data_IF_565149513526
#
_entry.id   IF_565149513526
#
_cell.length_a   1.000
_cell.length_b   1.000
_cell.length_c   1.000
_cell.angle_alpha   90.00
_cell.angle_beta   90.00
_cell.angle_gamma   90.00
#
_symmetry.space_group_name_H-M   'P 1'
#
loop_
_entity.id
_entity.type
_entity.pdbx_description
1 polymer ?
#
# COMPACT_ATOMS: atom_id res chain seq x y z
N UNK A 1 -6.87 45.09 30.55
CA UNK A 1 -7.04 45.27 31.81
C UNK A 1 -5.22 44.12 31.32
N UNK A 2 -3.73 44.58 32.42
CA UNK A 2 -2.77 43.83 31.88
C UNK A 2 -2.39 42.59 32.48
N UNK A 3 -1.83 41.66 31.14
CA UNK A 3 -1.71 40.34 31.62
C UNK A 3 -0.99 40.04 32.63
N UNK A 4 -0.28 40.87 33.36
CA UNK A 4 0.41 40.76 34.69
C UNK A 4 -0.30 40.14 36.08
N UNK A 5 -1.58 40.83 35.83
CA UNK A 5 -2.55 41.07 37.15
C UNK A 5 -3.11 39.25 37.04
N UNK A 6 -3.45 38.72 35.91
CA UNK A 6 -3.68 37.09 36.02
C UNK A 6 -2.92 36.43 36.63
N UNK A 7 -1.38 36.67 36.45
CA UNK A 7 -0.30 35.44 37.21
C UNK A 7 -0.57 35.62 38.74
N UNK A 8 -0.57 37.33 39.37
CA UNK A 8 -0.85 37.24 40.53
C UNK A 8 -1.89 36.20 42.04
N UNK A 9 -2.73 35.58 40.61
CA UNK A 9 -3.72 34.88 41.73
C UNK A 9 -3.76 33.97 41.79
N UNK A 10 -2.58 33.20 40.82
CA UNK A 10 -2.23 31.46 40.86
C UNK A 10 -1.02 31.45 41.48
N UNK A 11 -0.53 30.32 42.20
CA UNK A 11 0.10 29.36 43.22
C UNK A 11 0.77 28.03 42.42
N UNK A 12 1.94 27.52 42.17
CA UNK A 12 1.61 26.24 41.75
C UNK A 12 1.78 25.43 42.99
N UNK A 13 0.43 24.27 43.16
CA UNK A 13 0.78 23.72 44.54
C UNK A 13 2.12 22.57 44.85
N UNK A 14 3.00 22.15 45.85
CA UNK A 14 4.10 21.81 46.10
C UNK A 14 3.71 20.28 45.10
N UNK A 15 4.85 19.89 44.04
CA UNK A 15 4.42 18.92 43.29
C UNK A 15 4.89 18.15 44.18
N UNK A 16 3.82 16.99 44.28
CA UNK A 16 3.70 15.70 44.40
C UNK A 16 5.25 14.81 43.78
N UNK A 17 5.96 14.21 44.48
CA UNK A 17 7.10 13.59 43.56
C UNK A 17 6.57 12.39 42.85
N UNK A 18 5.30 11.77 43.28
CA UNK A 18 5.28 9.79 42.58
C UNK A 18 4.27 11.03 41.22
N UNK A 19 2.95 11.99 41.86
CA UNK A 19 2.32 12.22 40.43
C UNK A 19 3.15 12.92 39.61
N UNK A 20 4.43 13.84 39.83
CA UNK A 20 5.34 14.30 38.51
C UNK A 20 6.06 13.39 38.05
N UNK A 21 7.16 12.36 38.22
CA UNK A 21 7.50 10.93 38.10
C UNK A 21 6.54 9.88 37.14
N UNK A 22 5.34 10.08 37.28
CA UNK A 22 4.53 9.17 36.27
C UNK A 22 4.29 10.09 35.63
N UNK A 23 3.95 11.68 35.62
CA UNK A 23 3.56 12.63 34.53
C UNK A 23 4.50 12.23 33.45
N UNK A 24 5.73 12.84 34.23
CA UNK A 24 7.11 12.60 33.01
C UNK A 24 7.42 11.18 32.52
N UNK A 25 7.41 10.65 33.12
CA UNK A 25 7.15 8.98 32.44
C UNK A 25 5.57 8.72 31.65
N UNK A 26 4.78 9.19 31.50
CA UNK A 26 3.89 9.29 30.72
C UNK A 26 3.91 10.15 29.65
N UNK A 27 4.67 11.10 29.95
CA UNK A 27 4.92 12.09 28.39
C UNK A 27 6.21 11.15 27.75
N UNK A 28 7.63 11.04 28.08
CA UNK A 28 8.76 10.33 27.55
C UNK A 28 7.64 9.21 26.74
N UNK A 29 7.22 8.51 27.28
CA UNK A 29 6.35 7.52 26.59
C UNK A 29 6.28 7.54 25.82
N UNK A 30 5.18 8.64 25.28
CA UNK A 30 4.29 9.10 24.45
C UNK A 30 5.09 9.36 23.05
N UNK A 31 6.26 10.27 23.56
CA UNK A 31 7.26 11.48 22.67
C UNK A 31 7.96 9.86 22.08
N UNK A 32 8.07 9.02 23.43
CA UNK A 32 9.35 7.87 22.35
C UNK A 32 8.34 6.84 21.42
N UNK A 33 7.34 6.33 21.22
CA UNK A 33 6.19 5.83 20.43
C UNK A 33 5.43 7.01 18.98
N UNK A 34 5.37 8.34 19.71
CA UNK A 34 5.62 9.21 18.47
C UNK A 34 6.26 9.45 17.38
N UNK A 35 8.28 9.22 18.20
CA UNK A 35 8.85 9.38 17.29
C UNK A 35 9.32 8.33 16.71
N UNK A 36 8.69 7.31 17.36
CA UNK A 36 8.90 5.28 16.45
C UNK A 36 8.20 5.37 15.40
N UNK A 37 6.86 6.08 15.20
CA UNK A 37 5.66 6.67 14.25
C UNK A 37 6.04 7.05 13.42
N UNK A 38 6.94 8.37 13.42
CA UNK A 38 7.72 9.61 12.42
C UNK A 38 8.60 8.19 11.56
N UNK A 39 9.81 7.79 12.21
CA UNK A 39 10.48 7.08 11.88
C UNK A 39 10.06 5.93 10.90
N UNK A 40 8.20 5.21 11.00
CA UNK A 40 8.12 4.21 10.27
C UNK A 40 7.81 5.35 9.25
N UNK A 41 6.85 6.54 9.80
CA UNK A 41 6.82 7.20 7.93
C UNK A 41 7.76 7.45 7.22
N UNK A 42 8.50 7.87 8.11
CA UNK A 42 9.97 8.39 6.91
C UNK A 42 10.47 7.09 6.42
N UNK A 43 10.85 6.03 7.05
CA UNK A 43 10.91 4.78 6.07
C UNK A 43 10.17 4.34 4.90
N UNK A 44 9.19 4.44 5.06
CA UNK A 44 8.09 3.81 4.05
C UNK A 44 7.87 5.51 2.94
N UNK A 45 8.30 6.22 3.24
CA UNK A 45 8.56 7.27 2.58
C UNK A 45 9.71 7.29 1.46
N UNK A 46 10.66 6.82 2.21
CA UNK A 46 11.96 6.55 0.99
C UNK A 46 12.02 5.34 0.57
N UNK A 47 10.88 4.63 0.84
CA UNK A 47 10.97 3.37 0.05
C UNK A 47 10.18 3.25 -1.42
N UNK A 48 9.04 4.33 -1.50
CA UNK A 48 8.07 5.07 -2.17
C UNK A 48 8.95 5.71 -3.12
N UNK A 49 10.19 6.98 -2.79
CA UNK A 49 10.63 7.49 -3.17
C UNK A 49 11.64 6.57 -4.21
N UNK A 50 12.25 5.40 -3.61
CA UNK A 50 12.87 4.50 -4.71
C UNK A 50 11.98 4.21 -5.38
N UNK A 51 11.25 3.39 -5.22
CA UNK A 51 9.91 2.46 -6.28
C UNK A 51 10.09 3.51 -7.63
N UNK A 52 9.60 5.22 -6.94
CA UNK A 52 9.58 6.24 -8.57
C UNK A 52 10.52 6.09 -8.96
N UNK A 53 11.55 6.16 -8.28
CA UNK A 53 13.14 6.49 -9.49
C UNK A 53 13.26 5.45 -10.08
N UNK A 54 13.07 3.93 -9.72
CA UNK A 54 13.32 2.75 -10.79
C UNK A 54 12.05 3.03 -11.86
N UNK A 55 11.03 3.18 -10.91
CA UNK A 55 9.77 3.60 -12.47
C UNK A 55 9.92 4.21 -13.63
N UNK A 56 11.12 5.53 -13.31
CA UNK A 56 11.79 6.68 -13.96
C UNK A 56 12.74 5.95 -15.27
N UNK A 57 13.37 4.82 -14.82
CA UNK A 57 14.77 4.25 -15.42
C UNK A 57 13.83 3.86 -17.03
N UNK A 58 14.98 3.66 -17.71
CA UNK A 58 14.19 3.24 -18.99
C UNK A 58 14.17 1.73 -18.42
N UNK A 59 13.44 1.06 -19.90
CA UNK A 59 12.47 -0.21 -19.17
C UNK A 59 13.62 -1.34 -19.75
N UNK A 60 13.35 -2.02 -18.63
CA UNK A 60 14.47 -3.57 -18.82
C UNK A 60 13.57 -4.14 -19.99
N UNK A 61 14.04 -4.74 -21.34
CA UNK A 61 13.91 -5.70 -21.72
C UNK A 61 13.82 -7.14 -20.93
N UNK A 62 12.33 -8.14 -21.51
CA UNK A 62 12.63 -9.19 -20.55
C UNK A 62 12.41 -10.30 -22.03
N UNK A 63 13.46 -10.92 -22.15
CA UNK A 63 13.56 -11.83 -23.07
C UNK A 63 13.06 -13.47 -22.45
N UNK A 64 13.62 -14.77 -22.98
CA UNK A 64 13.70 -15.82 -22.50
C UNK A 64 14.33 -16.59 -21.83
N UNK A 65 15.53 -15.40 -20.71
CA UNK A 65 16.20 -15.77 -20.22
C UNK A 65 15.44 -15.46 -18.69
N UNK A 66 16.12 -16.37 -17.92
CA UNK A 66 15.04 -16.40 -16.72
C UNK A 66 15.65 -15.16 -15.91
N UNK A 67 15.16 -14.01 -15.72
CA UNK A 67 15.26 -13.13 -14.68
C UNK A 67 15.60 -13.29 -13.04
N UNK A 68 15.96 -12.61 -11.79
CA UNK A 68 15.49 -12.61 -10.66
C UNK A 68 14.82 -11.78 -10.68
N UNK A 69 13.75 -12.09 -9.53
CA UNK A 69 12.37 -10.95 -9.45
C UNK A 69 13.25 -9.71 -8.94
N UNK A 70 14.21 -9.82 -7.85
CA UNK A 70 14.91 -8.90 -7.41
C UNK A 70 15.58 -7.46 -8.06
N UNK A 71 16.29 -8.06 -9.55
CA UNK A 71 16.80 -7.01 -10.83
C UNK A 71 15.79 -6.30 -11.48
N UNK A 72 14.87 -7.03 -11.53
CA UNK A 72 13.26 -6.12 -12.10
C UNK A 72 12.22 -5.89 -11.18
N UNK A 73 11.98 -5.93 -10.10
CA UNK A 73 10.82 -5.37 -9.35
C UNK A 73 10.97 -3.92 -9.08
N UNK A 74 9.64 -3.56 -9.57
CA UNK A 74 9.71 -1.90 -9.19
C UNK A 74 10.32 -0.96 -10.34
N UNK A 75 10.60 -1.66 -11.22
CA UNK A 75 11.28 -1.03 -12.31
C UNK A 75 10.26 -1.31 -14.00
N UNK A 76 10.70 -0.67 -14.75
CA UNK A 76 9.37 -0.72 -15.69
C UNK A 76 10.37 -2.04 -16.54
N UNK A 77 9.41 -2.62 -16.85
CA UNK A 77 10.00 -3.77 -18.18
C UNK A 77 9.50 -3.38 -19.66
N UNK A 78 9.78 -4.18 -20.76
CA UNK A 78 9.00 -4.58 -21.54
C UNK A 78 9.23 -5.84 -22.03
N UNK A 79 8.49 -6.27 -23.01
CA UNK A 79 8.04 -7.54 -23.39
C UNK A 79 7.44 -7.61 -24.32
N UNK A 80 7.98 -8.75 -25.65
CA UNK A 80 6.91 -8.32 -27.34
C UNK A 80 7.23 -10.25 -27.19
N UNK A 81 5.70 -10.48 -27.75
CA UNK A 81 5.37 -11.89 -27.63
C UNK A 81 3.57 -12.14 -28.19
N UNK A 82 3.10 -13.05 -27.43
CA UNK A 82 1.71 -13.19 -27.75
C UNK A 82 1.50 -13.58 -26.61
N UNK A 83 -0.25 -12.83 -26.33
CA UNK A 83 -0.97 -13.55 -25.55
C UNK A 83 -1.70 -14.50 -25.70
N UNK A 84 -2.04 -15.37 -24.70
CA UNK A 84 -1.97 -16.83 -24.44
C UNK A 84 -4.07 -16.94 -23.81
N UNK A 85 -4.94 -16.75 -24.82
CA UNK A 85 -6.13 -15.80 -23.79
C UNK A 85 -6.83 -17.33 -23.04
N UNK A 86 -6.62 -18.43 -23.25
CA UNK A 86 -6.85 -19.88 -22.70
C UNK A 86 -6.31 -20.16 -21.38
N UNK A 87 -5.26 -19.43 -21.03
CA UNK A 87 -4.65 -18.89 -19.76
C UNK A 87 -4.71 -17.73 -18.69
N UNK A 88 -6.22 -17.55 -19.40
CA UNK A 88 -5.96 -16.23 -18.68
C UNK A 88 -7.08 -16.91 -17.37
N UNK A 89 -7.17 -15.54 -16.21
CA UNK A 89 -7.57 -15.92 -15.31
C UNK A 89 -8.15 -14.50 -14.73
N UNK A 90 -9.48 -13.76 -13.90
CA UNK A 90 -9.59 -12.77 -13.81
C UNK A 90 -9.89 -12.96 -12.27
N UNK A 91 -9.24 -11.47 -11.82
CA UNK A 91 -8.90 -11.42 -10.56
C UNK A 91 -10.45 -10.88 -9.74
N UNK A 92 -11.06 -11.31 -8.73
CA UNK A 92 -12.27 -11.17 -8.68
C UNK A 92 -12.16 -9.84 -7.48
N UNK A 93 -12.98 -8.91 -7.05
CA UNK A 93 -13.29 -7.83 -5.91
C UNK A 93 -12.21 -6.87 -6.41
N UNK A 94 -12.59 -6.57 -8.11
CA UNK A 94 -11.47 -5.29 -8.22
C UNK A 94 -12.49 -4.08 -8.07
N UNK A 95 -12.61 -3.29 -7.16
CA UNK A 95 -13.65 -2.17 -7.33
C UNK A 95 -12.61 -0.66 -7.81
N UNK A 96 -13.57 -0.27 -9.08
CA UNK A 96 -12.78 0.90 -9.47
C UNK A 96 -13.82 2.49 -9.47
N UNK A 97 -13.62 3.05 -8.89
CA UNK A 97 -14.97 3.94 -9.02
C UNK A 97 -16.16 3.75 -8.85
N UNK A 98 -16.12 2.74 -7.65
CA UNK A 98 -17.23 2.70 -6.98
C UNK A 98 -18.11 0.90 -8.09
N UNK A 99 -17.39 0.67 -8.73
CA UNK A 99 -18.01 -0.17 -10.02
C UNK A 99 -17.15 -1.65 -9.36
N UNK A 100 -17.71 -2.88 -9.24
CA UNK A 100 -17.20 -3.98 -9.01
C UNK A 100 -16.55 -4.66 -10.22
N UNK A 101 -15.12 -4.91 -10.32
CA UNK A 101 -15.15 -5.63 -11.58
C UNK A 101 -13.90 -7.03 -11.25
N UNK A 102 -13.25 -6.84 -12.51
CA UNK A 102 -12.21 -7.56 -12.28
C UNK A 102 -10.85 -7.32 -12.39
N UNK A 103 -9.69 -7.61 -12.16
CA UNK A 103 -8.33 -7.16 -13.04
C UNK A 103 -7.97 -8.85 -13.79
N UNK A 104 -7.79 -8.38 -15.10
CA UNK A 104 -7.19 -9.57 -16.21
C UNK A 104 -5.71 -10.09 -16.16
N UNK A 105 -5.48 -11.09 -15.49
CA UNK A 105 -4.23 -11.64 -15.86
C UNK A 105 -4.05 -12.35 -17.26
N UNK A 106 -2.94 -12.38 -18.04
CA UNK A 106 -3.09 -13.37 -18.93
C UNK A 106 -1.76 -13.54 -19.39
N UNK A 107 -1.04 -14.63 -19.73
CA UNK A 107 -0.01 -14.78 -20.18
C UNK A 107 0.82 -13.99 -21.52
N UNK A 108 2.00 -13.96 -21.50
CA UNK A 108 2.21 -13.17 -22.70
C UNK A 108 3.31 -14.11 -22.99
N UNK A 109 3.37 -14.98 -24.29
CA UNK A 109 4.67 -15.86 -24.27
C UNK A 109 5.50 -14.90 -25.12
N UNK A 110 6.80 -14.78 -24.27
CA UNK A 110 8.02 -14.10 -24.97
C UNK A 110 8.57 -14.41 -26.46
N UNK A 111 8.59 -14.02 -27.58
CA UNK A 111 9.13 -14.01 -28.64
C UNK A 111 11.05 -14.66 -28.38
N UNK A 112 11.04 -15.42 -29.73
CA UNK A 112 12.35 -16.10 -29.37
C UNK A 112 12.26 -17.56 -28.54
N UNK A 113 11.50 -17.89 -28.04
CA UNK A 113 11.78 -19.06 -27.08
C UNK A 113 10.23 -19.44 -26.17
N UNK A 114 10.92 -20.09 -25.23
CA UNK A 114 9.16 -21.10 -24.81
C UNK A 114 9.08 -20.40 -23.62
N UNK A 115 9.56 -19.15 -22.92
CA UNK A 115 9.10 -19.01 -21.30
C UNK A 115 7.90 -17.97 -21.64
N UNK A 116 7.04 -17.38 -20.82
CA UNK A 116 5.96 -16.38 -20.64
C UNK A 116 6.13 -15.90 -19.24
N UNK A 117 5.52 -14.80 -19.77
CA UNK A 117 5.62 -13.61 -18.60
C UNK A 117 3.70 -13.69 -18.44
N UNK A 118 3.76 -13.18 -16.81
CA UNK A 118 2.25 -13.31 -16.93
C UNK A 118 1.67 -11.48 -16.65
N UNK A 119 0.85 -11.02 -17.44
CA UNK A 119 0.70 -9.51 -17.27
C UNK A 119 -0.81 -9.28 -16.88
N UNK A 120 -0.53 -8.42 -15.73
CA UNK A 120 -1.89 -7.76 -15.44
C UNK A 120 -2.43 -7.21 -16.78
N UNK A 121 -3.49 -6.72 -17.58
CA UNK A 121 -3.84 -6.16 -18.83
C UNK A 121 -4.38 -4.87 -18.29
N UNK A 122 -4.96 -5.07 -16.92
CA UNK A 122 -5.81 -4.07 -16.61
C UNK A 122 -6.87 -4.19 -15.92
N UNK A 123 -8.15 -3.41 -15.77
CA UNK A 123 -9.39 -3.56 -14.98
C UNK A 123 -10.42 -3.67 -16.16
N UNK A 124 -11.80 -4.52 -15.71
CA UNK A 124 -12.52 -4.52 -16.82
C UNK A 124 -14.05 -4.44 -15.41
N UNK A 125 -15.06 -3.94 -15.77
CA UNK A 125 -16.26 -3.73 -15.27
C UNK A 125 -16.75 -5.50 -15.26
N UNK A 126 -17.28 -6.04 -14.13
CA UNK A 126 -18.30 -6.85 -13.72
C UNK A 126 -19.63 -6.62 -14.57
N UNK A 127 -19.98 -8.30 -15.36
CA UNK A 127 -21.22 -8.32 -15.88
C UNK A 127 -22.25 -8.02 -14.93
N UNK A 128 -23.52 -7.72 -15.32
CA UNK A 128 -24.64 -7.20 -14.61
C UNK A 128 -25.27 -9.06 -13.45
N UNK A 129 -25.17 -10.16 -14.65
CA UNK A 129 -25.38 -10.96 -14.02
C UNK A 129 -23.89 -12.11 -13.81
N UNK A 130 -23.62 -12.00 -12.68
CA UNK A 130 -21.86 -12.65 -12.19
C UNK A 130 -22.08 -13.84 -12.78
N UNK A 131 -22.54 -14.71 -13.41
CA UNK A 131 -22.72 -16.08 -14.15
C UNK A 131 -21.96 -15.80 -15.30
N UNK A 132 -21.71 -14.61 -15.77
CA UNK A 132 -21.25 -14.51 -17.33
C UNK A 132 -19.98 -13.60 -17.04
N UNK A 133 -18.70 -14.00 -17.31
CA UNK A 133 -17.82 -13.37 -17.14
C UNK A 133 -18.01 -12.05 -18.38
N UNK A 134 -17.17 -11.15 -17.92
CA UNK A 134 -16.87 -9.95 -19.31
C UNK A 134 -16.14 -10.84 -20.40
N UNK A 135 -16.27 -10.52 -21.52
CA UNK A 135 -15.24 -10.89 -22.71
C UNK A 135 -14.22 -9.74 -22.54
N UNK A 136 -12.62 -10.02 -22.80
CA UNK A 136 -11.45 -9.60 -23.22
C UNK A 136 -11.47 -9.20 -23.96
N UNK A 137 -11.30 -8.66 -25.19
CA UNK A 137 -10.49 -8.65 -26.72
C UNK A 137 -9.34 -8.48 -26.65
N UNK A 138 -8.39 -9.67 -27.21
CA UNK A 138 -7.12 -9.74 -26.63
C UNK A 138 -7.24 -9.92 -28.40
N UNK A 139 -5.38 -9.33 -28.70
CA UNK A 139 -5.05 -9.30 -29.73
C UNK A 139 -4.52 -10.41 -30.53
N UNK A 140 -4.88 -11.06 -31.75
CA UNK A 140 -4.62 -11.96 -32.07
C UNK A 140 -2.96 -11.93 -32.59
N UNK A 141 -1.88 -11.05 -32.88
CA UNK A 141 -0.94 -11.22 -32.94
C UNK A 141 0.54 -11.18 -32.13
N UNK A 142 1.45 -10.68 -32.41
CA UNK A 142 2.60 -10.47 -31.56
C UNK A 142 2.46 -8.89 -31.20
N UNK A 143 2.43 -8.29 -29.51
CA UNK A 143 2.40 -7.30 -29.47
C UNK A 143 3.46 -6.87 -28.82
N UNK A 144 4.07 -5.63 -28.05
CA UNK A 144 5.25 -5.00 -27.72
C UNK A 144 4.17 -4.43 -26.18
N UNK A 145 4.79 -4.86 -25.14
CA UNK A 145 4.07 -4.33 -23.73
C UNK A 145 5.32 -3.26 -22.77
N UNK A 146 4.64 -2.47 -22.48
CA UNK A 146 5.53 -1.87 -21.64
C UNK A 146 4.27 -1.65 -20.24
N UNK A 147 5.31 -1.99 -18.78
CA UNK A 147 4.69 -2.11 -17.70
C UNK A 147 5.78 -1.64 -16.75
N UNK A 148 4.97 -1.71 -15.40
CA UNK A 148 5.67 -2.05 -14.18
C UNK A 148 6.11 -3.51 -13.60
N UNK A 149 6.91 -3.85 -13.23
CA UNK A 149 6.94 -4.78 -12.85
C UNK A 149 6.75 -5.23 -11.37
N UNK A 150 6.44 -6.07 -11.01
CA UNK A 150 5.65 -6.71 -9.52
C UNK A 150 5.87 -7.96 -9.17
N UNK A 151 6.44 -8.32 -8.14
CA UNK A 151 6.28 -9.24 -7.66
C UNK A 151 5.10 -9.55 -6.58
N UNK A 152 4.00 -10.65 -7.23
CA UNK A 152 2.80 -10.38 -6.51
C UNK A 152 3.17 -11.50 -4.84
N UNK A 153 2.33 -10.44 -3.97
CA UNK A 153 2.29 -10.98 -2.28
C UNK A 153 2.17 -12.54 -2.61
N UNK A 154 3.19 -12.79 -1.76
CA UNK A 154 3.38 -14.21 -1.46
C UNK A 154 1.94 -14.80 -0.43
N UNK A 155 1.71 -14.18 0.20
CA UNK A 155 0.83 -14.26 1.39
C UNK A 155 -0.28 -13.36 1.48
N UNK A 156 -1.61 -13.85 1.06
CA UNK A 156 -2.88 -13.36 1.60
C UNK A 156 -3.63 -14.05 2.79
N UNK A 157 -4.29 -13.55 3.18
CA UNK A 157 -5.50 -13.89 3.78
C UNK A 157 -6.54 -14.17 3.07
N UNK A 158 -6.53 -15.75 2.91
CA UNK A 158 -7.84 -16.30 2.31
C UNK A 158 -8.81 -16.59 3.27
N UNK A 159 -10.17 -16.18 3.79
CA UNK A 159 -11.47 -16.03 4.30
C UNK A 159 -11.69 -17.16 3.72
N UNK A 160 -11.76 -17.52 2.30
CA UNK A 160 -12.49 -18.65 1.61
C UNK A 160 -11.72 -19.77 1.41
N UNK A 161 -12.18 -21.08 1.35
CA UNK A 161 -11.59 -22.46 1.17
C UNK A 161 -11.62 -22.62 -0.64
N UNK A 162 -12.52 -21.58 -1.11
CA UNK A 162 -12.33 -21.65 -2.49
C UNK A 162 -11.42 -20.37 -3.26
N UNK A 163 -10.34 -20.31 -3.11
CA UNK A 163 -9.54 -19.19 -3.20
C UNK A 163 -9.65 -18.96 -4.82
N UNK A 164 -10.11 -20.39 -5.91
CA UNK A 164 -10.06 -20.29 -7.23
C UNK A 164 -11.16 -20.68 -7.80
N UNK A 165 -12.31 -20.72 -8.21
CA UNK A 165 -12.96 -21.30 -8.79
C UNK A 165 -13.06 -21.12 -10.73
N UNK A 166 -12.38 -21.94 -11.51
CA UNK A 166 -12.16 -22.10 -12.96
C UNK A 166 -11.39 -20.70 -13.26
N UNK A 167 -11.80 -19.96 -13.67
CA UNK A 167 -11.17 -18.57 -14.11
C UNK A 167 -11.22 -17.90 -13.67
N UNK A 168 -11.81 -17.71 -12.36
CA UNK A 168 -12.09 -16.79 -10.86
C UNK A 168 -11.25 -17.10 -10.27
N UNK A 169 -10.55 -16.20 -9.45
CA UNK A 169 -9.59 -16.20 -8.46
C UNK A 169 -9.48 -14.86 -7.70
N UNK A 170 -10.01 -15.29 -6.42
CA UNK A 170 -9.85 -14.10 -5.73
C UNK A 170 -8.69 -13.50 -5.15
N UNK A 171 -7.58 -14.06 -5.48
CA UNK A 171 -5.92 -13.38 -5.11
C UNK A 171 -5.12 -13.99 -6.23
N UNK A 172 -3.91 -13.60 -6.58
CA UNK A 172 -3.18 -14.12 -7.03
C UNK A 172 -1.47 -14.62 -6.83
N UNK A 173 -1.35 -15.85 -6.22
CA UNK A 173 -0.13 -15.79 -6.11
C UNK A 173 0.89 -16.82 -7.63
N UNK A 174 2.24 -16.19 -8.04
CA UNK A 174 2.59 -17.14 -8.74
C UNK A 174 2.68 -18.71 -8.83
N UNK A 175 2.84 -18.87 -7.52
CA UNK A 175 2.64 -20.27 -6.96
C UNK A 175 1.64 -21.26 -7.53
N UNK A 176 0.45 -20.65 -7.31
CA UNK A 176 -1.01 -20.95 -7.70
C UNK A 176 -1.19 -20.91 -9.01
N UNK A 177 -0.41 -19.75 -9.52
CA UNK A 177 -0.66 -19.57 -10.94
C UNK A 177 0.04 -20.62 -11.94
N UNK A 178 1.29 -21.20 -11.47
CA UNK A 178 2.66 -22.19 -11.63
C UNK A 178 1.24 -23.59 -11.63
N UNK A 179 1.02 -24.02 -10.67
CA UNK A 179 0.18 -25.21 -10.82
C UNK A 179 -0.93 -25.50 -11.56
N UNK A 180 -1.43 -24.18 -11.61
CA UNK A 180 -2.67 -24.27 -12.82
C UNK A 180 -2.30 -24.33 -14.24
N UNK A 181 -1.00 -23.94 -14.42
CA UNK A 181 -0.95 -23.70 -15.67
C UNK A 181 0.26 -24.03 -15.93
N UNK A 182 0.82 -25.45 -16.78
CA UNK A 182 1.90 -25.58 -16.76
C UNK A 182 2.77 -25.24 -17.87
N UNK A 183 3.10 -23.66 -17.79
CA UNK A 183 3.96 -22.89 -18.59
C UNK A 183 4.68 -22.69 -17.98
N UNK A 184 6.48 -22.12 -18.33
CA UNK A 184 7.66 -21.62 -17.89
C UNK A 184 7.41 -20.33 -17.56
N UNK A 185 7.33 -19.39 -16.40
CA UNK A 185 7.03 -17.94 -16.54
C UNK A 185 7.96 -17.56 -15.68
N UNK A 186 8.44 -16.11 -15.91
CA UNK A 186 9.09 -15.32 -15.08
C UNK A 186 8.70 -14.91 -14.29
N UNK A 187 9.84 -15.01 -13.25
CA UNK A 187 8.86 -14.73 -11.38
C UNK A 187 9.01 -13.36 -11.43
N UNK A 188 7.94 -12.13 -12.01
CA UNK A 188 7.53 -11.40 -11.85
C UNK A 188 5.67 -11.03 -13.05
N UNK A 189 5.17 -10.28 -12.13
CA UNK A 189 4.01 -9.82 -13.16
C UNK A 189 4.00 -8.55 -13.82
N UNK A 190 3.65 -8.30 -14.95
CA UNK A 190 4.04 -6.85 -15.64
C UNK A 190 2.50 -6.23 -15.42
N UNK A 191 2.57 -5.15 -14.78
CA UNK A 191 1.49 -4.23 -14.52
C UNK A 191 1.22 -3.39 -16.10
N UNK A 192 0.46 -3.65 -17.04
CA UNK A 192 0.62 -2.93 -18.03
C UNK A 192 0.13 -1.70 -18.20
N UNK A 193 1.12 -1.11 -18.93
CA UNK A 193 0.68 0.31 -19.00
C UNK A 193 0.51 1.15 -20.21
N UNK A 194 1.57 -0.01 -21.27
CA UNK A 194 1.09 0.65 -22.87
C UNK A 194 -0.17 0.39 -23.34
N UNK A 195 -1.08 1.76 -23.79
CA UNK A 195 -2.14 1.36 -24.51
C UNK A 195 -2.54 -0.12 -25.03
N UNK A 196 -3.98 -0.57 -25.33
CA UNK A 196 -4.14 -1.75 -26.20
C UNK A 196 -5.63 -0.96 -26.66
N UNK A 197 -6.43 -1.42 -27.80
CA UNK A 197 -7.56 -1.28 -27.72
C UNK A 197 -8.35 -2.29 -27.69
N UNK A 198 -7.94 -2.86 -25.80
CA UNK A 198 -9.07 -4.54 -25.19
C UNK A 198 -10.37 -3.81 -24.83
N UNK A 199 -10.14 -2.19 -24.23
CA UNK A 199 -11.45 -1.77 -23.17
C UNK A 199 -10.66 -1.83 -22.08
N UNK A 200 -9.97 -2.10 -21.40
CA UNK A 200 -9.16 -2.32 -20.10
C UNK A 200 -9.04 -1.34 -19.84
N UNK A 201 -9.09 -0.87 -18.28
CA UNK A 201 -8.96 0.44 -17.54
C UNK A 201 -7.25 -0.03 -17.09
N UNK A 202 -6.17 1.24 -16.79
CA UNK A 202 -4.95 0.98 -16.64
C UNK A 202 -4.26 1.79 -15.78
N UNK A 203 -5.54 2.30 -14.95
CA UNK A 203 -4.99 3.07 -14.01
C UNK A 203 -4.03 2.25 -12.47
N UNK A 204 -3.11 2.28 -12.34
CA UNK A 204 -2.93 1.59 -11.29
C UNK A 204 -2.53 2.24 -10.12
N UNK A 205 -2.98 2.16 -8.76
CA UNK A 205 -3.34 2.71 -7.86
C UNK A 205 -2.28 2.56 -7.33
N UNK A 206 -1.14 3.29 -6.94
CA UNK A 206 0.04 3.53 -5.91
C UNK A 206 0.14 2.33 -4.76
N UNK A 207 1.36 1.85 -4.71
CA UNK A 207 1.37 0.70 -3.45
C UNK A 207 1.21 1.72 -2.66
N UNK A 208 -0.29 1.47 -1.59
CA UNK A 208 -0.72 1.76 -0.05
C UNK A 208 0.25 1.43 0.54
N UNK A 209 1.20 2.33 0.86
CA UNK A 209 2.39 1.86 1.91
C UNK A 209 2.29 2.60 3.17
N UNK A 210 0.73 2.81 3.84
CA UNK A 210 0.25 3.11 5.00
C UNK A 210 1.04 4.50 5.56
N UNK A 211 1.68 5.34 5.05
CA UNK A 211 2.47 6.07 5.19
C UNK A 211 1.09 7.19 6.48
N UNK A 212 0.41 7.64 5.52
CA UNK A 212 -0.36 8.57 6.80
C UNK A 212 -0.87 7.72 7.93
N UNK A 213 -1.16 6.49 7.65
CA UNK A 213 -1.78 5.63 9.41
C UNK A 213 -0.25 5.65 10.11
N UNK A 214 0.92 6.04 10.12
CA UNK A 214 2.30 6.21 10.81
C UNK A 214 1.84 8.00 11.33
N UNK A 215 1.77 8.24 10.72
CA UNK A 215 1.64 9.87 10.83
C UNK A 215 0.29 10.57 11.95
N UNK A 216 -0.93 9.66 11.58
CA UNK A 216 -2.14 9.82 12.49
C UNK A 216 -1.73 9.31 13.36
N UNK A 217 -1.24 7.79 13.96
CA UNK A 217 -0.60 7.59 15.12
C UNK A 217 0.08 8.59 15.39
N UNK A 218 1.06 8.87 15.45
CA UNK A 218 2.36 10.01 15.99
C UNK A 218 1.77 11.52 16.14
N UNK A 219 0.56 11.56 15.33
CA UNK A 219 -0.19 12.73 16.00
C UNK A 219 -1.08 12.52 17.08
N UNK A 220 -1.67 11.25 17.26
CA UNK A 220 -2.43 10.45 18.40
C UNK A 220 -1.64 10.25 19.64
N UNK A 221 -0.25 10.33 19.60
CA UNK A 221 0.76 10.16 21.05
C UNK A 221 1.06 11.31 21.17
N UNK A 222 1.51 12.08 20.34
CA UNK A 222 1.86 13.64 20.74
C UNK A 222 0.52 14.67 21.39
N UNK A 223 -0.70 14.38 21.01
CA UNK A 223 -1.56 14.41 21.46
C UNK A 223 -2.17 14.55 22.72
N UNK A 224 -1.53 12.84 22.96
CA UNK A 224 -1.33 12.28 24.49
C UNK A 224 -0.54 12.47 25.36
N UNK A 225 0.81 13.31 24.63
CA UNK A 225 1.40 13.75 25.60
C UNK A 225 1.28 15.83 26.24
N UNK A 226 0.85 16.27 25.62
CA UNK A 226 -0.04 17.36 25.81
C UNK A 226 -1.12 17.42 26.04
N UNK A 227 -1.92 16.01 25.88
CA UNK A 227 -3.10 15.94 27.15
C UNK A 227 -2.38 15.54 28.77
N UNK A 228 -1.38 14.92 29.26
CA UNK A 228 -0.59 14.61 30.06
C UNK A 228 -0.29 15.91 31.07
N UNK A 229 0.44 16.46 29.88
CA UNK A 229 0.90 18.08 30.51
C UNK A 229 0.08 18.67 30.64
N UNK A 230 -1.28 19.13 29.94
CA UNK A 230 -2.12 19.98 30.67
C UNK A 230 -3.01 19.60 32.02
N UNK A 231 -2.84 18.20 31.80
CA UNK A 231 -3.82 17.63 33.27
C UNK A 231 -2.52 18.23 34.44
N UNK A 232 -1.34 17.94 34.45
CA UNK A 232 -0.55 17.79 35.14
C UNK A 232 -0.73 19.07 35.40
N UNK A 233 -0.45 20.39 35.04
CA UNK A 233 -0.54 21.70 35.00
C UNK A 233 -1.96 22.44 35.71
N UNK A 234 -3.03 22.11 34.99
CA UNK A 234 -4.12 22.40 36.07
C UNK A 234 -4.68 21.61 37.43
N UNK A 235 -3.85 20.50 37.42
CA UNK A 235 -4.02 20.02 38.71
C UNK A 235 -3.42 20.45 39.67
N UNK A 236 -2.23 20.91 39.34
CA UNK A 236 -1.10 21.18 39.91
C UNK A 236 -1.50 23.11 40.18
N UNK A 237 -2.01 23.71 39.68
CA UNK A 237 -2.36 25.46 39.57
C UNK A 237 -3.40 25.24 40.62
N UNK A 238 -3.13 26.02 42.21
CA UNK A 238 -4.06 26.27 42.49
C UNK A 238 -4.22 28.38 42.56
N UNK A 239 -5.82 28.65 42.84
CA UNK A 239 -6.02 29.92 43.50
C UNK A 239 -5.09 30.46 44.57
N UNK A 240 -4.56 31.25 44.52
CA UNK A 240 -4.26 32.03 46.29
C UNK A 240 -5.24 32.47 46.89
N UNK A 241 -4.72 31.67 48.47
CA UNK A 241 -6.42 32.98 49.31
C UNK A 241 -6.34 34.24 49.32
N UNK A 242 -7.23 34.99 49.45
CA UNK A 242 -7.04 36.46 49.60
C UNK A 242 -6.47 36.69 50.89
N UNK A 243 -5.35 37.43 50.59
CA UNK A 243 -4.39 37.91 51.81
C UNK A 243 -5.46 38.44 52.96
N UNK A 244 -5.30 37.95 53.81
CA UNK A 244 -6.62 38.21 55.30
C UNK A 244 -5.44 40.12 55.19
N UNK A 245 -5.78 41.24 54.84
CA UNK A 245 -5.96 42.49 54.89
C UNK A 245 -5.77 42.33 56.59
N UNK A 246 -4.58 42.50 56.98
CA UNK A 246 -4.35 42.95 58.31
C UNK A 246 -4.02 44.33 58.25
#
# INVERSE_FOLDING_TARGET
MPVTTLFRRYQFARPRLLTTLAAAAGIALTLVAASWQLGRAHEKEGLAARVEVLAREPAVSLTTAEVRAADVEGRRVAARGRFEPEYAVLIDNRIRRGVAGYHVLMPLAIEGGRRHVLVNRGWIAGTADRSRLPEVKTPAGTVEITGLAVAPSRRFLELSANAAEGRVWQNLTLERYRQAVPIPLQPVVIQQESPLEDGLAREWDPPDLGVNMHYGYAFQWLALALTILVFYIVTHVRRRPPEEQR
#
